data_IF_799764679234
#
_entry.id   IF_799764679234
#
_cell.length_a   1.000
_cell.length_b   1.000
_cell.length_c   1.000
_cell.angle_alpha   90.00
_cell.angle_beta   90.00
_cell.angle_gamma   90.00
#
_symmetry.space_group_name_H-M   'P 1'
#
loop_
_entity.id
_entity.type
_entity.pdbx_description
1 polymer ?
#
# COMPACT_ATOMS: atom_id res chain seq x y z
N UNK A 1 7.48 -24.07 65.54
CA UNK A 1 8.47 -24.44 66.07
C UNK A 1 9.12 -25.63 64.69
N UNK A 2 10.22 -25.42 63.43
CA UNK A 2 10.80 -26.31 62.75
C UNK A 2 9.97 -26.59 62.14
N UNK A 3 10.27 -26.15 60.52
CA UNK A 3 10.92 -25.97 59.15
C UNK A 3 11.75 -27.54 59.17
N UNK A 4 11.77 -27.76 58.09
CA UNK A 4 12.75 -28.43 56.63
C UNK A 4 11.84 -28.71 55.32
N UNK A 5 12.38 -27.75 54.62
CA UNK A 5 13.32 -27.59 53.00
C UNK A 5 13.61 -28.95 53.06
N UNK A 6 13.70 -29.86 51.69
CA UNK A 6 14.31 -29.93 50.50
C UNK A 6 14.40 -29.67 49.52
N UNK A 7 15.63 -29.19 48.44
CA UNK A 7 15.59 -28.63 47.30
C UNK A 7 16.22 -29.43 46.60
N UNK A 8 15.50 -29.10 44.91
CA UNK A 8 16.29 -29.26 43.11
C UNK A 8 16.83 -30.67 43.30
N UNK A 9 16.58 -30.87 42.31
CA UNK A 9 17.84 -31.42 41.32
C UNK A 9 17.26 -30.52 39.78
N UNK A 10 17.84 -30.14 39.10
CA UNK A 10 18.13 -29.42 37.73
C UNK A 10 19.12 -30.29 37.06
N UNK A 11 18.97 -30.11 35.33
CA UNK A 11 19.72 -30.30 34.72
C UNK A 11 19.66 -32.39 34.24
N UNK A 12 20.13 -32.06 32.53
CA UNK A 12 20.17 -31.64 31.33
C UNK A 12 20.31 -32.69 29.83
N UNK A 13 19.36 -32.41 29.11
CA UNK A 13 19.74 -33.19 27.93
C UNK A 13 19.40 -32.12 26.80
N UNK A 14 20.06 -30.81 26.34
CA UNK A 14 19.95 -30.11 25.00
C UNK A 14 20.38 -31.01 23.95
N UNK A 15 19.25 -31.14 22.76
CA UNK A 15 19.57 -31.37 21.38
C UNK A 15 19.56 -30.34 20.49
N UNK A 16 20.44 -29.75 20.95
CA UNK A 16 20.65 -28.90 19.40
C UNK A 16 20.31 -29.51 17.72
N UNK A 17 19.43 -28.54 17.42
CA UNK A 17 19.45 -28.65 15.49
C UNK A 17 19.60 -27.25 15.17
N UNK A 18 20.32 -26.65 15.60
CA UNK A 18 20.30 -25.11 15.11
C UNK A 18 20.14 -25.38 13.06
N UNK A 19 19.26 -25.15 12.32
CA UNK A 19 19.67 -24.37 11.17
C UNK A 19 18.48 -23.03 10.83
N UNK A 20 19.67 -21.56 11.47
CA UNK A 20 19.32 -20.79 11.26
C UNK A 20 18.80 -20.50 9.42
N UNK A 21 17.96 -19.84 8.94
CA UNK A 21 17.97 -18.69 7.72
C UNK A 21 16.54 -17.88 7.82
N UNK A 22 16.19 -16.96 8.41
CA UNK A 22 16.41 -15.70 7.93
C UNK A 22 15.52 -15.15 7.09
N UNK A 23 14.81 -14.12 8.10
CA UNK A 23 13.99 -12.89 7.80
C UNK A 23 13.07 -13.01 6.12
N UNK A 24 12.04 -13.21 6.30
CA UNK A 24 10.80 -11.97 5.74
C UNK A 24 9.50 -12.12 6.82
N UNK A 25 9.45 -11.29 8.06
CA UNK A 25 8.69 -10.96 8.98
C UNK A 25 8.43 -9.48 7.72
N UNK A 26 7.68 -9.32 7.39
CA UNK A 26 6.78 -8.11 7.12
C UNK A 26 6.80 -7.30 8.25
N UNK A 27 7.55 -6.27 8.51
CA UNK A 27 6.98 -5.56 9.77
C UNK A 27 5.03 -5.58 9.69
N UNK A 28 4.75 -6.08 11.10
CA UNK A 28 3.30 -5.70 10.82
C UNK A 28 3.08 -4.34 10.78
N UNK A 29 2.04 -4.35 10.19
CA UNK A 29 1.45 -3.09 10.21
C UNK A 29 1.54 -2.14 11.27
N UNK A 30 2.10 -1.29 11.20
CA UNK A 30 2.07 -0.21 12.55
C UNK A 30 1.15 -0.21 13.17
N UNK A 31 1.34 -0.83 14.26
CA UNK A 31 -0.28 -0.89 15.14
C UNK A 31 -0.38 0.23 15.72
N UNK A 32 -0.41 1.23 15.48
CA UNK A 32 -0.79 2.50 16.01
C UNK A 32 -2.05 2.23 16.81
N UNK A 33 -2.22 1.34 17.65
CA UNK A 33 -3.63 0.44 18.24
C UNK A 33 -3.24 0.17 20.08
N UNK A 34 -3.67 1.08 20.59
CA UNK A 34 -4.83 0.66 22.00
C UNK A 34 -3.91 0.67 23.02
N UNK A 35 -3.01 1.22 23.52
CA UNK A 35 -3.04 1.94 24.74
C UNK A 35 -3.91 2.95 25.62
N UNK A 36 -4.60 3.71 24.65
CA UNK A 36 -5.90 4.27 24.92
C UNK A 36 -7.43 3.20 25.16
N UNK A 37 -6.78 2.37 24.89
CA UNK A 37 -8.00 1.19 25.19
C UNK A 37 -8.06 0.13 26.58
N UNK A 38 -6.84 0.62 27.44
CA UNK A 38 -6.92 -0.17 29.09
C UNK A 38 -7.50 0.80 30.14
N UNK A 39 -7.53 2.13 29.58
CA UNK A 39 -8.03 3.22 30.66
C UNK A 39 -9.61 3.39 30.71
N UNK A 40 -10.14 3.09 32.02
CA UNK A 40 -11.46 3.71 32.27
C UNK A 40 -11.80 5.06 31.63
N UNK A 41 -12.87 5.40 31.09
CA UNK A 41 -13.81 6.38 30.62
C UNK A 41 -13.47 7.73 31.64
N UNK A 42 -12.73 8.82 31.67
CA UNK A 42 -12.81 10.22 31.75
C UNK A 42 -13.84 10.55 32.00
N UNK A 43 -13.97 11.27 33.48
CA UNK A 43 -15.36 12.06 33.65
C UNK A 43 -15.05 13.26 32.82
N UNK A 44 -14.09 13.53 32.43
CA UNK A 44 -13.95 15.32 31.80
C UNK A 44 -12.14 15.05 30.89
N UNK A 45 -12.19 15.55 29.74
CA UNK A 45 -10.97 15.74 28.85
C UNK A 45 -9.98 16.83 29.04
N UNK A 46 -9.99 17.26 30.82
CA UNK A 46 -8.53 18.39 31.19
C UNK A 46 -8.51 17.29 32.71
N UNK A 47 -7.75 17.90 33.34
CA UNK A 47 -7.41 17.56 34.78
C UNK A 47 -6.46 18.57 34.97
N UNK A 48 -6.42 18.79 36.34
CA UNK A 48 -5.88 19.85 37.00
C UNK A 48 -4.30 19.27 37.61
N UNK A 49 -3.33 19.88 37.55
CA UNK A 49 -1.80 20.01 38.29
C UNK A 49 -1.51 20.83 38.98
N UNK A 50 -0.27 20.40 40.31
CA UNK A 50 0.29 21.30 40.43
C UNK A 50 1.81 21.95 39.94
N UNK A 51 1.77 22.93 39.75
CA UNK A 51 3.04 22.93 39.43
C UNK A 51 3.76 24.52 40.72
N UNK A 52 4.53 23.88 41.50
CA UNK A 52 4.77 24.27 42.60
C UNK A 52 3.53 24.52 43.12
N UNK A 53 3.28 25.87 43.48
CA UNK A 53 2.11 26.48 44.33
C UNK A 53 0.73 26.81 43.38
N UNK A 54 0.96 26.86 42.47
CA UNK A 54 0.09 27.44 41.12
C UNK A 54 -0.47 25.54 40.59
N UNK A 55 -1.99 25.86 40.87
CA UNK A 55 -3.20 24.83 40.31
C UNK A 55 -3.05 25.39 38.76
N UNK A 56 -2.39 24.61 37.45
CA UNK A 56 -2.92 24.45 35.99
C UNK A 56 -3.74 23.43 35.70
N UNK A 57 -4.29 23.82 34.40
CA UNK A 57 -5.07 23.10 33.72
C UNK A 57 -4.08 22.46 32.79
N UNK A 58 -4.80 20.84 32.53
CA UNK A 58 -4.12 19.90 31.13
C UNK A 58 -5.29 19.61 30.90
N UNK A 59 -4.91 19.37 29.36
CA UNK A 59 -5.83 18.49 28.49
C UNK A 59 -5.00 16.71 28.69
N UNK A 60 -6.08 15.99 28.68
CA UNK A 60 -5.50 14.46 28.11
C UNK A 60 -5.47 14.78 27.02
N UNK A 61 -4.62 13.50 26.71
CA UNK A 61 -4.25 13.52 25.35
C UNK A 61 -5.56 13.16 23.99
N UNK A 62 -5.04 13.50 23.26
CA UNK A 62 -6.35 13.66 22.07
C UNK A 62 -6.66 12.15 21.83
N UNK A 63 -7.36 10.90 21.75
CA UNK A 63 -7.95 9.67 21.79
C UNK A 63 -8.53 9.06 23.30
N UNK A 64 -7.75 9.71 24.37
CA UNK A 64 -8.55 9.46 25.66
C UNK A 64 -9.77 9.10 25.69
N UNK A 65 -10.43 7.75 26.69
CA UNK A 65 -11.98 7.77 26.64
C UNK A 65 -12.79 8.59 27.44
N UNK A 66 -13.62 9.28 27.25
CA UNK A 66 -14.04 10.31 27.99
C UNK A 66 -15.76 9.84 28.14
N UNK A 67 -16.57 10.33 29.03
CA UNK A 67 -18.19 10.25 29.66
C UNK A 67 -18.23 11.51 28.81
N UNK A 68 -19.70 11.73 27.66
CA UNK A 68 -19.90 12.53 27.24
C UNK A 68 -21.18 12.84 27.89
N UNK A 69 -20.97 13.90 28.48
CA UNK A 69 -21.44 14.33 29.51
C UNK A 69 -23.36 15.16 29.45
N UNK A 70 -23.56 14.93 28.32
CA UNK A 70 -24.88 14.91 27.61
C UNK A 70 -25.64 13.77 27.96
N UNK A 71 -24.75 12.81 27.28
CA UNK A 71 -25.49 10.98 27.36
C UNK A 71 -24.53 10.23 27.99
N UNK A 72 -24.65 10.08 29.82
CA UNK A 72 -23.71 8.84 30.46
C UNK A 72 -23.86 7.61 29.89
N UNK A 73 -24.43 7.44 28.88
CA UNK A 73 -24.17 5.98 28.05
C UNK A 73 -23.29 5.79 27.36
N UNK A 74 -22.62 6.68 26.75
CA UNK A 74 -21.80 6.99 25.39
C UNK A 74 -20.74 7.64 26.04
N UNK A 75 -19.78 6.69 25.63
CA UNK A 75 -18.10 6.81 25.74
C UNK A 75 -17.44 7.34 24.55
N UNK A 76 -17.21 8.53 24.69
CA UNK A 76 -16.56 9.32 23.91
C UNK A 76 -14.80 9.24 23.76
N UNK A 77 -14.31 10.19 22.96
CA UNK A 77 -13.15 10.69 22.97
C UNK A 77 -12.63 11.75 23.14
N UNK A 78 -11.48 12.17 23.77
CA UNK A 78 -11.01 13.49 24.21
C UNK A 78 -10.32 13.94 23.02
N UNK A 79 -10.69 15.04 22.59
CA UNK A 79 -9.73 16.50 21.52
C UNK A 79 -10.16 17.36 21.88
N UNK A 80 -8.92 18.30 22.05
CA UNK A 80 -8.67 19.62 22.49
C UNK A 80 -9.43 19.65 23.41
N UNK A 81 -9.59 19.10 24.37
CA UNK A 81 -10.23 19.48 25.94
C UNK A 81 -11.66 19.20 26.23
N UNK A 82 -12.43 18.95 25.16
CA UNK A 82 -13.12 18.37 24.73
C UNK A 82 -13.88 16.78 24.78
N UNK A 83 -14.82 16.18 25.16
CA UNK A 83 -15.28 14.46 25.00
C UNK A 83 -16.26 14.79 23.74
N UNK A 84 -15.76 13.82 22.89
CA UNK A 84 -16.44 14.02 21.57
C UNK A 84 -17.22 12.11 21.31
N UNK A 85 -17.93 11.90 20.17
CA UNK A 85 -18.56 11.02 20.45
C UNK A 85 -17.84 10.46 19.06
N UNK A 86 -17.25 11.20 18.16
CA UNK A 86 -16.41 11.20 16.89
C UNK A 86 -15.05 10.76 17.32
N UNK A 87 -14.49 9.62 17.09
CA UNK A 87 -13.47 8.83 17.07
C UNK A 87 -12.38 10.25 15.99
N UNK A 88 -11.06 10.76 16.44
CA UNK A 88 -10.11 11.21 15.24
C UNK A 88 -10.30 10.26 13.99
N UNK A 89 -10.30 10.55 12.95
CA UNK A 89 -10.15 9.93 11.95
C UNK A 89 -8.70 10.05 11.56
N UNK A 90 -8.57 8.44 10.90
CA UNK A 90 -7.22 8.14 10.64
C UNK A 90 -6.79 8.88 9.51
N UNK A 91 -5.80 10.10 10.23
CA UNK A 91 -4.83 10.98 9.14
C UNK A 91 -3.93 10.03 8.32
N UNK A 92 -4.41 10.68 6.93
CA UNK A 92 -3.68 10.05 5.67
C UNK A 92 -2.99 11.28 5.33
N UNK A 93 -1.68 11.43 4.81
CA UNK A 93 -1.30 12.68 4.28
C UNK A 93 -1.84 13.00 3.07
N UNK A 94 -1.66 14.22 2.89
CA UNK A 94 -2.23 15.22 1.71
C UNK A 94 -0.78 15.22 1.08
N UNK A 95 0.04 14.34 0.75
CA UNK A 95 1.40 14.44 0.35
C UNK A 95 1.65 14.00 -1.45
N UNK A 96 0.64 13.37 -1.88
CA UNK A 96 0.76 12.96 -3.35
C UNK A 96 1.11 11.79 -3.20
N UNK A 97 1.61 11.44 -2.24
CA UNK A 97 2.28 9.56 -2.45
C UNK A 97 1.07 8.45 -2.53
N UNK A 98 1.31 7.59 -3.18
CA UNK A 98 0.67 6.14 -3.86
C UNK A 98 1.29 5.52 -2.93
N UNK A 99 0.73 4.89 -1.45
CA UNK A 99 1.15 3.71 -0.55
C UNK A 99 0.44 2.78 -0.64
N UNK A 100 -0.69 2.80 -1.58
CA UNK A 100 -1.21 1.40 -1.35
C UNK A 100 -0.62 0.40 -2.18
N UNK A 101 -0.85 -0.98 -1.89
CA UNK A 101 -0.29 -1.86 -2.97
C UNK A 101 -0.62 -1.53 -4.05
N UNK A 102 0.23 -1.97 -5.23
CA UNK A 102 0.11 -1.99 -7.14
C UNK A 102 -0.72 -0.73 -7.38
N UNK A 103 -1.02 -0.88 -8.77
CA UNK A 103 -0.99 0.49 -9.31
C UNK A 103 -2.30 1.28 -8.56
N UNK A 104 -2.25 2.39 -8.86
CA UNK A 104 -3.07 3.37 -8.42
C UNK A 104 -4.88 3.56 -9.86
N UNK A 105 -5.74 3.23 -9.33
CA UNK A 105 -6.94 3.11 -10.12
C UNK A 105 -7.69 4.32 -10.45
N UNK A 106 -7.02 5.41 -9.78
CA UNK A 106 -7.29 6.85 -9.84
C UNK A 106 -5.92 7.25 -9.82
N UNK A 107 -6.35 8.59 -10.38
CA UNK A 107 -4.88 9.68 -10.03
C UNK A 107 -5.46 10.22 -8.46
N UNK A 108 -6.02 10.58 -8.07
CA UNK A 108 -6.73 10.81 -7.09
C UNK A 108 -6.64 10.19 -5.94
N UNK A 109 -6.63 10.38 -4.59
CA UNK A 109 -6.98 10.05 -3.52
C UNK A 109 -7.51 10.69 -2.63
N UNK A 110 -8.16 10.29 -1.32
CA UNK A 110 -8.35 10.63 -0.49
C UNK A 110 -7.36 10.72 0.73
N UNK A 111 -7.85 11.97 1.37
CA UNK A 111 -6.33 12.37 2.40
C UNK A 111 -7.02 12.74 3.50
N UNK A 112 -6.90 13.09 4.78
CA UNK A 112 -7.57 13.50 5.69
C UNK A 112 -6.61 13.99 6.78
N UNK A 113 -7.24 15.73 6.94
CA UNK A 113 -6.67 16.63 7.73
C UNK A 113 -7.32 17.09 8.52
N UNK A 114 -6.81 16.69 10.25
CA UNK A 114 -8.13 16.80 10.98
C UNK A 114 -9.50 16.13 10.84
N UNK A 115 -10.30 16.84 10.62
CA UNK A 115 -11.53 16.81 10.87
C UNK A 115 -12.27 16.86 8.82
N UNK A 116 -11.06 17.04 7.95
CA UNK A 116 -11.63 17.68 6.62
C UNK A 116 -11.11 16.00 6.18
N UNK A 117 -12.09 15.61 5.26
CA UNK A 117 -11.41 14.27 3.94
C UNK A 117 -11.49 15.33 2.89
N UNK A 118 -10.28 15.39 2.26
CA UNK A 118 -9.88 16.05 0.72
C UNK A 118 -9.90 15.25 -0.20
N UNK A 119 -10.03 15.25 -1.44
CA UNK A 119 -9.80 14.60 -2.50
C UNK A 119 -8.55 15.48 -3.47
N UNK A 120 -7.26 14.96 -3.39
CA UNK A 120 -6.07 15.70 -3.73
C UNK A 120 -5.65 14.58 -4.92
N UNK A 121 -5.23 14.78 -5.91
CA UNK A 121 -4.35 14.10 -7.14
C UNK A 121 -2.78 13.99 -6.25
N UNK A 122 -2.61 12.91 -7.13
CA UNK A 122 -1.15 11.52 -6.91
C UNK A 122 -0.35 12.73 -7.51
N UNK A 123 0.79 12.84 -6.82
CA UNK A 123 1.90 13.46 -7.39
C UNK A 123 2.24 12.40 -9.31
N UNK A 124 2.71 13.97 -9.85
CA UNK A 124 3.02 13.25 -11.68
C UNK A 124 3.92 11.95 -11.58
N UNK A 125 4.09 11.03 -12.46
CA UNK A 125 4.58 9.79 -12.82
C UNK A 125 4.27 9.20 -11.72
N UNK A 126 3.52 9.27 -11.08
CA UNK A 126 2.74 8.29 -9.98
C UNK A 126 1.78 6.75 -11.72
N UNK A 127 2.24 5.38 -10.74
CA UNK A 127 2.05 4.66 -11.94
C UNK A 127 0.90 4.45 -11.55
N UNK A 128 -0.08 4.28 -12.83
CA UNK A 128 -1.84 3.97 -12.93
C UNK A 128 -2.42 2.69 -14.01
N UNK A 129 -3.56 2.36 -13.38
CA UNK A 129 -3.92 1.50 -14.22
C UNK A 129 -5.37 1.68 -14.46
N UNK A 130 -6.43 2.24 -15.37
CA UNK A 130 -7.64 2.64 -15.30
C UNK A 130 -8.39 1.27 -15.58
N UNK A 131 -9.61 1.35 -14.94
CA UNK A 131 -10.38 0.16 -14.63
C UNK A 131 -11.38 0.21 -15.28
N UNK A 132 -12.08 -0.25 -16.33
CA UNK A 132 -13.38 -0.19 -16.98
C UNK A 132 -14.46 -0.38 -16.03
N UNK A 133 -15.69 -0.31 -16.68
CA UNK A 133 -16.96 -0.85 -15.74
C UNK A 133 -17.31 -2.56 -15.90
N UNK A 134 -16.53 -3.02 -16.30
CA UNK A 134 -16.37 -4.47 -16.31
C UNK A 134 -15.57 -4.75 -15.30
N UNK A 135 -15.03 -3.89 -14.70
CA UNK A 135 -13.85 -4.09 -13.93
C UNK A 135 -12.27 -4.96 -13.90
N UNK A 136 -12.47 -4.47 -15.79
CA UNK A 136 -11.27 -5.04 -16.35
C UNK A 136 -9.98 -3.88 -16.92
N UNK A 137 -8.80 -3.83 -17.21
CA UNK A 137 -7.83 -2.80 -16.81
C UNK A 137 -8.43 -2.66 -18.59
N UNK A 138 -8.45 -1.02 -18.80
CA UNK A 138 -8.74 -0.28 -20.18
C UNK A 138 -7.59 -0.04 -20.83
N UNK A 139 -6.82 -1.08 -21.65
CA UNK A 139 -5.70 -0.80 -22.19
C UNK A 139 -4.44 -1.05 -21.07
N UNK A 140 -3.50 -0.36 -21.21
CA UNK A 140 -1.99 -0.33 -20.54
C UNK A 140 -1.87 0.33 -19.36
N UNK A 141 -1.31 0.00 -18.48
CA UNK A 141 -0.76 0.87 -17.34
C UNK A 141 -0.13 2.40 -18.11
N UNK A 142 -0.53 3.29 -17.23
CA UNK A 142 -0.08 4.52 -17.51
C UNK A 142 0.68 5.04 -16.25
N UNK A 143 0.42 6.68 -16.70
CA UNK A 143 1.21 7.82 -15.56
C UNK A 143 0.59 8.44 -15.28
N UNK A 144 0.29 8.88 -13.81
CA UNK A 144 -0.55 10.32 -13.40
C UNK A 144 -0.08 11.46 -13.72
N UNK A 145 -0.53 12.15 -14.50
CA UNK A 145 -0.63 13.50 -15.28
C UNK A 145 -1.34 14.23 -14.79
N UNK A 146 -1.54 15.67 -14.17
CA UNK A 146 -2.39 16.37 -13.56
C UNK A 146 -3.59 15.85 -13.02
N UNK A 147 -3.42 15.13 -12.44
CA UNK A 147 -4.84 14.43 -12.04
C UNK A 147 -5.11 13.19 -13.07
N UNK A 148 -4.70 13.37 -14.27
CA UNK A 148 -5.64 12.21 -15.10
C UNK A 148 -4.19 11.39 -15.46
N UNK A 149 -4.81 9.95 -15.81
CA UNK A 149 -3.92 8.71 -16.06
C UNK A 149 -3.52 9.16 -17.37
N UNK A 150 -2.55 9.24 -17.74
CA UNK A 150 -1.76 8.61 -19.23
C UNK A 150 -1.64 7.88 -19.46
N UNK A 151 -2.55 7.64 -20.56
CA UNK A 151 -2.60 6.44 -21.17
C UNK A 151 -1.09 5.97 -21.65
N UNK A 152 -0.75 4.45 -21.90
CA UNK A 152 0.14 3.38 -22.67
C UNK A 152 0.80 4.11 -24.00
N UNK A 153 -0.30 4.57 -24.75
CA UNK A 153 0.01 4.71 -26.09
C UNK A 153 0.46 6.28 -26.07
N UNK A 154 0.42 6.53 -25.35
CA UNK A 154 1.29 8.21 -24.88
C UNK A 154 2.30 8.44 -24.29
N UNK A 155 3.04 7.76 -23.99
CA UNK A 155 3.70 7.35 -22.83
C UNK A 155 4.77 7.46 -23.95
N UNK A 156 6.41 8.07 -23.65
CA UNK A 156 7.76 7.49 -24.03
C UNK A 156 8.27 6.72 -23.86
N UNK A 157 9.12 6.39 -24.57
CA UNK A 157 9.88 4.82 -24.03
C UNK A 157 10.24 4.87 -22.37
N UNK A 158 10.72 6.05 -22.12
CA UNK A 158 11.08 6.32 -20.62
C UNK A 158 10.07 6.54 -19.81
N UNK A 159 8.89 6.91 -20.18
CA UNK A 159 7.28 7.12 -18.98
C UNK A 159 6.95 5.68 -19.17
N UNK A 160 7.33 4.58 -20.29
CA UNK A 160 6.69 3.22 -20.36
C UNK A 160 7.31 2.56 -18.90
N UNK A 161 8.86 2.87 -18.71
CA UNK A 161 9.47 2.23 -17.78
C UNK A 161 9.01 2.82 -16.22
N UNK A 162 8.75 3.66 -16.20
CA UNK A 162 8.22 4.83 -15.08
C UNK A 162 6.44 4.07 -14.60
N UNK A 163 5.83 3.30 -15.72
CA UNK A 163 4.58 3.01 -15.69
C UNK A 163 4.57 1.45 -15.08
N UNK A 164 5.83 0.55 -15.50
CA UNK A 164 5.97 -0.35 -15.59
C UNK A 164 7.49 -0.57 -14.02
N UNK A 165 7.05 0.19 -12.82
CA UNK A 165 8.46 -0.31 -11.72
C UNK A 165 8.47 -1.96 -11.42
N UNK A 166 9.47 -2.00 -11.05
CA UNK A 166 9.96 -3.23 -10.98
C UNK A 166 8.90 -3.72 -9.88
N UNK A 167 8.66 -3.06 -8.86
CA UNK A 167 7.68 -3.59 -7.47
C UNK A 167 6.43 -3.77 -7.94
N UNK A 168 6.20 -3.19 -9.16
CA UNK A 168 4.35 -3.38 -9.31
C UNK A 168 4.28 -4.56 -10.76
N UNK A 169 6.13 -5.64 -11.37
CA UNK A 169 6.03 -6.32 -12.10
C UNK A 169 6.05 -7.59 -10.72
N UNK A 170 4.59 -8.47 -10.86
CA UNK A 170 4.05 -9.62 -9.38
C UNK A 170 3.45 -10.34 -10.21
N UNK A 171 2.90 -10.28 -11.31
CA UNK A 171 2.04 -11.51 -11.98
C UNK A 171 3.02 -12.30 -12.35
N UNK A 172 3.15 -13.90 -12.63
CA UNK A 172 3.57 -14.51 -13.34
C UNK A 172 3.85 -14.20 -14.88
N UNK A 173 5.37 -14.78 -15.49
CA UNK A 173 5.12 -14.70 -16.96
C UNK A 173 4.06 -15.00 -17.59
N UNK A 174 3.24 -15.09 -18.80
CA UNK A 174 2.34 -15.64 -19.08
C UNK A 174 2.73 -15.89 -20.74
N UNK A 175 2.41 -17.05 -20.91
CA UNK A 175 2.16 -17.62 -22.95
C UNK A 175 0.58 -16.68 -23.37
N UNK A 176 1.34 -16.50 -24.27
CA UNK A 176 0.04 -15.70 -25.35
C UNK A 176 -0.27 -16.65 -26.69
N UNK A 177 -1.59 -17.03 -26.29
CA UNK A 177 -2.18 -18.39 -27.05
C UNK A 177 -2.97 -17.80 -27.88
N UNK A 178 -3.62 -16.66 -27.70
CA UNK A 178 -4.30 -15.83 -28.85
C UNK A 178 -3.78 -15.56 -30.22
N UNK A 179 -4.70 -15.34 -31.17
CA UNK A 179 -4.43 -15.69 -32.72
C UNK A 179 -4.11 -13.92 -32.57
N UNK A 180 -4.57 -12.76 -31.98
CA UNK A 180 -4.67 -11.76 -31.98
C UNK A 180 -2.96 -10.79 -31.73
N UNK A 181 -2.22 -9.89 -32.36
CA UNK A 181 -1.11 -9.23 -32.37
C UNK A 181 -1.20 -8.43 -31.04
N UNK A 182 -0.20 -9.04 -30.46
CA UNK A 182 -0.12 -7.98 -28.77
C UNK A 182 0.28 -6.65 -28.92
N UNK A 183 -0.61 -5.74 -28.51
CA UNK A 183 -0.19 -4.31 -28.34
C UNK A 183 1.08 -3.78 -27.66
N UNK A 184 0.94 -4.87 -26.83
CA UNK A 184 1.78 -4.47 -24.91
C UNK A 184 1.96 -5.66 -24.85
N UNK A 185 3.51 -5.45 -24.60
CA UNK A 185 4.15 -7.03 -23.45
C UNK A 185 3.90 -6.83 -22.11
N UNK A 186 2.83 -6.16 -21.83
CA UNK A 186 2.84 -6.26 -20.49
C UNK A 186 0.87 -6.95 -20.69
N UNK A 187 0.67 -7.47 -19.50
CA UNK A 187 -0.62 -7.82 -19.02
C UNK A 187 -0.80 -7.81 -17.42
N UNK A 188 -2.51 -7.77 -17.14
CA UNK A 188 -2.23 -7.25 -15.66
C UNK A 188 -3.22 -8.36 -15.40
N UNK A 189 -2.96 -8.50 -13.80
CA UNK A 189 -3.47 -9.56 -13.06
C UNK A 189 -3.57 -8.75 -11.39
N UNK A 190 -4.78 -9.71 -11.33
CA UNK A 190 -4.90 -9.11 -9.80
C UNK A 190 -4.77 -10.09 -8.48
N UNK A 191 -4.22 -9.40 -7.89
CA UNK A 191 -3.89 -10.67 -6.33
C UNK A 191 -3.64 -9.59 -5.07
N UNK A 192 -4.42 -10.57 -4.34
CA UNK A 192 -4.70 -9.87 -2.95
C UNK A 192 -5.98 -8.48 -2.73
N UNK A 193 -6.36 -8.46 -4.26
CA UNK A 193 -7.35 -6.93 -4.31
C UNK A 193 -7.01 -6.25 -5.73
N UNK A 194 -5.31 -5.91 -5.56
CA UNK A 194 -4.54 -4.55 -5.83
C UNK A 194 -4.17 -5.54 -7.62
N UNK A 195 -4.25 -5.11 -8.15
CA UNK A 195 -3.73 -4.74 -9.63
C UNK A 195 -1.98 -4.82 -9.72
N UNK A 196 -1.32 -5.45 -10.37
CA UNK A 196 0.20 -5.41 -10.93
C UNK A 196 0.35 -6.15 -12.37
N UNK A 197 1.39 -5.49 -12.54
CA UNK A 197 2.05 -6.18 -13.97
C UNK A 197 2.62 -7.60 -14.11
N UNK A 198 2.48 -7.83 -14.96
CA UNK A 198 3.53 -9.21 -16.11
C UNK A 198 4.25 -8.74 -17.34
N UNK A 199 4.72 -9.84 -17.60
CA UNK A 199 5.47 -9.84 -18.92
C UNK A 199 4.71 -11.02 -19.72
N UNK A 200 4.17 -11.10 -21.07
CA UNK A 200 3.93 -11.57 -22.12
C UNK A 200 5.55 -12.73 -22.22
N UNK A 201 5.33 -13.95 -22.09
CA UNK A 201 6.56 -14.67 -22.46
C UNK A 201 7.50 -13.93 -23.65
N UNK A 202 8.61 -14.55 -24.07
CA UNK A 202 9.10 -14.72 -25.23
C UNK A 202 8.94 -15.81 -26.14
N UNK A 203 8.22 -16.28 -26.02
CA UNK A 203 7.79 -17.49 -27.34
C UNK A 203 7.74 -16.95 -29.01
N UNK A 204 7.77 -17.97 -30.11
CA UNK A 204 7.25 -17.31 -31.39
C UNK A 204 5.47 -16.91 -30.88
N UNK A 205 5.12 -17.35 -30.35
CA UNK A 205 3.43 -17.00 -30.01
C UNK A 205 2.94 -15.87 -29.30
N UNK A 206 4.14 -15.19 -28.66
CA UNK A 206 3.60 -13.97 -28.28
C UNK A 206 4.16 -12.85 -28.98
N UNK A 207 3.68 -12.53 -30.23
CA UNK A 207 4.16 -11.80 -31.40
C UNK A 207 3.25 -10.10 -30.89
N UNK A 208 4.45 -9.04 -31.06
CA UNK A 208 3.46 -7.70 -30.51
C UNK A 208 3.88 -6.79 -31.76
N UNK A 209 3.33 -5.44 -31.60
CA UNK A 209 3.55 -4.79 -32.68
C UNK A 209 4.67 -3.83 -31.93
N UNK A 210 5.42 -3.43 -32.98
CA UNK A 210 6.86 -2.40 -32.21
C UNK A 210 6.14 -1.05 -32.80
N UNK A 211 6.31 0.03 -31.85
CA UNK A 211 6.27 1.21 -31.64
C UNK A 211 7.04 1.93 -32.24
N UNK A 212 8.26 1.56 -32.87
CA UNK A 212 9.31 2.26 -33.89
C UNK A 212 10.06 1.42 -34.71
N UNK A 213 9.09 0.66 -36.11
CA UNK A 213 9.86 -0.17 -36.40
C UNK A 213 10.80 0.74 -37.56
N UNK A 214 11.70 -0.32 -37.75
CA UNK A 214 12.72 -0.25 -39.39
C UNK A 214 11.64 -0.54 -40.21
N UNK A 215 11.90 0.01 -41.46
CA UNK A 215 11.15 -0.03 -42.61
C UNK A 215 10.87 -1.32 -42.64
N UNK A 216 9.12 -1.43 -43.00
CA UNK A 216 8.84 -2.59 -43.61
C UNK A 216 7.84 -3.97 -42.37
N UNK A 217 8.77 -3.47 -41.14
CA UNK A 217 7.88 -5.05 -40.56
C UNK A 217 7.52 -4.12 -38.88
N UNK A 218 6.34 -4.33 -39.16
CA UNK A 218 5.65 -3.58 -38.04
C UNK A 218 5.54 -4.78 -36.40
N UNK A 219 5.94 -5.70 -36.68
CA UNK A 219 6.14 -6.78 -36.46
C UNK A 219 7.16 -7.91 -34.99
N UNK A 220 7.27 -7.79 -34.15
CA UNK A 220 7.95 -8.08 -33.13
C UNK A 220 7.83 -9.39 -32.19
N UNK A 221 8.02 -9.55 -30.85
CA UNK A 221 8.11 -10.34 -30.09
C UNK A 221 8.25 -9.80 -28.50
N UNK A 222 8.00 -10.41 -27.16
CA UNK A 222 7.91 -10.25 -26.31
C UNK A 222 9.21 -10.28 -25.54
N UNK A 223 9.63 -9.46 -25.23
CA UNK A 223 10.72 -9.83 -24.41
C UNK A 223 10.97 -8.70 -23.23
N UNK A 224 10.32 -9.44 -21.76
CA UNK A 224 10.48 -8.53 -20.48
C UNK A 224 9.56 -6.83 -20.34
N UNK A 225 8.63 -6.59 -21.38
CA UNK A 225 7.93 -5.81 -21.14
C UNK A 225 8.22 -5.37 -22.90
N UNK A 226 9.32 -5.99 -23.02
CA UNK A 226 9.71 -4.82 -24.45
C UNK A 226 9.33 -5.52 -25.95
N UNK A 227 9.06 -4.72 -26.86
CA UNK A 227 9.05 -5.77 -28.21
C UNK A 227 10.23 -5.53 -29.42
N UNK A 228 10.64 -6.64 -29.24
CA UNK A 228 12.12 -6.83 -29.56
C UNK A 228 11.60 -7.35 -31.51
N UNK A 229 12.91 -7.57 -32.02
CA UNK A 229 12.39 -8.02 -33.61
C UNK A 229 12.83 -9.72 -33.49
N UNK A 230 13.32 -10.15 -32.51
CA UNK A 230 13.84 -11.66 -32.04
C UNK A 230 13.12 -12.26 -30.98
N UNK A 231 12.66 -13.87 -31.11
CA UNK A 231 12.47 -14.47 -30.06
C UNK A 231 12.99 -14.70 -29.20
N UNK A 232 12.74 -15.45 -27.64
CA UNK A 232 13.76 -15.97 -27.26
C UNK A 232 14.35 -15.15 -26.63
N UNK A 233 13.77 -13.08 -26.60
CA UNK A 233 15.16 -12.40 -26.50
C UNK A 233 17.05 -12.25 -26.75
N UNK A 234 16.87 -13.26 -28.13
CA UNK A 234 17.98 -13.76 -28.47
C UNK A 234 18.53 -12.19 -28.99
N UNK A 235 19.59 -11.38 -28.36
CA UNK A 235 19.72 -10.11 -28.84
C UNK A 235 19.06 -8.99 -28.50
N UNK A 236 19.71 -8.19 -27.49
CA UNK A 236 19.33 -6.62 -27.54
C UNK A 236 20.54 -5.81 -28.65
#
# INVERSE_FOLDING_TARGET
MRVLCSIAFILSTLSENDVQTLYSEEPPPTAYSSLAAVQAPKLACHYLYLEGWRVRLRNFEDGTPCWYSRWYSRVGYCLRGRCTVKAEPLEVPCDGVHRSPGYATSCYYRCTKGFETLNVPYNNRTPCLVIGASGRPVGGAGICMNGMCKPSYDLSPEEVKLAHPPGLVRCPEKEHTGRDILRSCYYYCRRNGNWYAGYFDSKPTSGCVMRYPARGNPLGWCCQGACTRKYNCEQL
#
